data_IF_352253464489
#
_entry.id   IF_352253464489
#
_cell.length_a   1.000
_cell.length_b   1.000
_cell.length_c   1.000
_cell.angle_alpha   90.00
_cell.angle_beta   90.00
_cell.angle_gamma   90.00
#
_symmetry.space_group_name_H-M   'P 1'
#
loop_
_entity.id
_entity.type
_entity.pdbx_description
1 polymer ?
#
# COMPACT_ATOMS: atom_id res chain seq x y z
N UNK A 1 -0.70 15.97 -5.68
CA UNK A 1 -0.14 15.01 -6.70
C UNK A 1 0.89 15.04 -6.69
N UNK A 2 1.29 13.34 -6.42
CA UNK A 2 2.58 12.97 -6.31
C UNK A 2 4.00 13.63 -6.81
N UNK A 3 4.90 14.22 -6.04
CA UNK A 3 6.41 14.61 -6.70
C UNK A 3 6.99 13.88 -7.60
N UNK A 4 7.00 14.75 -8.90
CA UNK A 4 7.61 14.20 -10.15
C UNK A 4 8.87 14.36 -10.05
N UNK A 5 9.72 13.36 -10.36
CA UNK A 5 11.00 12.98 -10.25
C UNK A 5 11.63 12.31 -11.38
N UNK A 6 12.80 11.94 -11.99
CA UNK A 6 13.34 10.90 -13.11
C UNK A 6 14.41 10.28 -12.56
N UNK A 7 14.37 9.31 -13.02
CA UNK A 7 15.36 8.07 -12.60
C UNK A 7 16.54 8.52 -13.38
N UNK A 8 17.76 8.61 -12.90
CA UNK A 8 19.11 9.02 -13.78
C UNK A 8 19.66 7.32 -13.61
N UNK A 9 20.13 6.55 -12.77
CA UNK A 9 20.17 5.26 -12.83
C UNK A 9 19.81 4.37 -11.93
N UNK A 10 19.34 3.21 -12.66
CA UNK A 10 19.43 2.24 -11.88
C UNK A 10 20.73 0.84 -11.20
N UNK A 11 20.42 0.98 -10.14
CA UNK A 11 21.46 0.24 -9.01
C UNK A 11 21.76 -1.15 -9.09
N UNK A 12 20.50 -1.56 -8.92
CA UNK A 12 20.34 -3.24 -8.50
C UNK A 12 18.60 -3.80 -8.09
N UNK A 13 18.43 -4.58 -8.64
CA UNK A 13 17.34 -5.32 -8.10
C UNK A 13 17.15 -5.54 -6.55
N UNK A 14 15.99 -5.82 -6.22
CA UNK A 14 15.73 -6.29 -5.07
C UNK A 14 15.57 -7.42 -5.18
N UNK A 15 15.83 -8.70 -5.60
CA UNK A 15 15.36 -10.22 -4.99
C UNK A 15 14.62 -10.35 -4.34
N UNK A 16 13.91 -9.76 -3.68
CA UNK A 16 12.90 -9.89 -2.22
C UNK A 16 11.56 -9.70 -2.71
N UNK A 17 10.96 -10.57 -2.74
CA UNK A 17 9.21 -10.12 -3.46
C UNK A 17 9.11 -10.54 -4.73
N UNK A 18 7.87 -11.16 -5.27
CA UNK A 18 7.54 -11.08 -6.61
C UNK A 18 7.19 -10.42 -7.74
N UNK A 19 7.40 -8.94 -7.42
CA UNK A 19 7.07 -8.44 -7.83
C UNK A 19 8.50 -7.57 -8.70
N UNK A 20 9.96 -8.21 -8.43
CA UNK A 20 11.08 -7.46 -8.61
C UNK A 20 11.67 -6.38 -8.74
N UNK A 21 11.12 -5.14 -7.71
CA UNK A 21 11.45 -3.85 -7.58
C UNK A 21 12.69 -3.70 -7.42
N UNK A 22 13.13 -2.45 -7.90
CA UNK A 22 14.68 -2.11 -7.88
C UNK A 22 15.13 -0.95 -6.99
N UNK A 23 16.61 -0.65 -6.87
CA UNK A 23 16.73 0.80 -5.97
C UNK A 23 17.65 1.58 -7.81
N UNK A 24 17.48 2.89 -7.38
CA UNK A 24 17.20 3.71 -8.19
C UNK A 24 17.85 5.22 -7.54
N UNK A 25 18.62 5.87 -8.50
CA UNK A 25 19.18 7.37 -8.23
C UNK A 25 18.19 8.26 -9.14
N UNK A 26 17.94 9.48 -8.74
CA UNK A 26 16.99 10.25 -8.92
C UNK A 26 17.75 11.49 -9.29
N UNK A 27 17.27 12.34 -10.21
CA UNK A 27 17.49 13.96 -10.42
C UNK A 27 17.53 14.88 -9.06
N UNK A 28 16.70 14.61 -8.21
CA UNK A 28 16.85 15.20 -7.17
C UNK A 28 17.34 14.77 -5.75
N UNK A 29 18.89 14.22 -6.61
CA UNK A 29 19.83 13.25 -5.88
C UNK A 29 19.59 12.36 -4.48
N UNK A 30 18.35 12.22 -4.65
CA UNK A 30 17.46 10.61 -3.65
C UNK A 30 17.11 9.54 -4.46
N UNK A 31 17.66 8.91 -3.31
CA UNK A 31 17.39 6.99 -3.69
C UNK A 31 16.46 6.53 -3.45
N UNK A 32 15.79 5.62 -4.47
CA UNK A 32 14.41 5.04 -4.08
C UNK A 32 14.24 3.54 -4.46
N UNK A 33 13.25 3.23 -3.93
CA UNK A 33 12.97 1.50 -4.57
C UNK A 33 11.48 1.65 -5.22
N UNK A 34 12.06 1.73 -6.34
CA UNK A 34 11.21 1.86 -7.74
C UNK A 34 10.25 0.62 -7.69
N UNK A 35 9.32 0.42 -7.91
CA UNK A 35 7.77 0.08 -7.56
C UNK A 35 7.72 -0.01 -9.44
N UNK A 36 7.86 -1.08 -10.00
CA UNK A 36 7.87 -1.35 -11.70
C UNK A 36 6.44 -1.22 -12.05
N UNK A 37 6.08 -0.73 -13.13
CA UNK A 37 4.51 -0.72 -13.65
C UNK A 37 4.74 -1.89 -14.74
N UNK A 38 5.45 -2.45 -15.35
CA UNK A 38 5.49 -3.64 -15.67
C UNK A 38 5.42 -4.86 -15.19
N UNK A 39 5.78 -5.09 -13.27
CA UNK A 39 5.27 -5.86 -12.64
C UNK A 39 4.06 -6.38 -12.56
N UNK A 40 4.50 -7.71 -12.58
CA UNK A 40 3.25 -8.85 -12.39
C UNK A 40 1.73 -8.32 -11.98
N UNK A 41 0.85 -7.54 -11.32
CA UNK A 41 0.04 -7.35 -11.40
C UNK A 41 -0.62 -5.95 -11.68
N UNK A 42 0.73 -5.11 -12.73
CA UNK A 42 -0.02 -3.76 -13.24
C UNK A 42 -0.17 -2.72 -12.30
N UNK A 43 -0.43 -1.59 -12.98
CA UNK A 43 -0.69 -0.60 -12.47
C UNK A 43 -1.71 -0.67 -11.07
N UNK A 44 -2.79 -1.21 -11.37
CA UNK A 44 -3.36 -1.06 -9.57
C UNK A 44 -2.46 -1.79 -8.37
N UNK A 45 -1.29 -1.89 -8.15
CA UNK A 45 -0.20 -2.22 -7.58
C UNK A 45 -0.06 -0.98 -7.03
N UNK A 46 0.46 0.18 -8.12
CA UNK A 46 0.86 1.35 -8.05
C UNK A 46 -0.27 2.80 -7.03
N UNK A 47 -1.38 2.14 -7.73
CA UNK A 47 -2.59 2.32 -7.12
C UNK A 47 -2.79 2.16 -5.82
N UNK A 48 -2.62 0.72 -5.58
CA UNK A 48 -2.77 0.66 -3.91
C UNK A 48 -1.77 0.89 -2.96
N UNK A 49 -0.53 1.33 -3.54
CA UNK A 49 0.76 2.18 -2.87
C UNK A 49 0.52 3.29 -2.47
N UNK A 50 0.34 4.06 -3.40
CA UNK A 50 0.01 5.59 -3.13
C UNK A 50 -1.59 5.74 -2.05
N UNK A 51 -2.63 5.20 -2.21
CA UNK A 51 -3.63 5.03 -1.40
C UNK A 51 -3.46 5.02 -0.38
N UNK A 52 -3.26 4.01 0.41
CA UNK A 52 -2.73 2.97 1.50
C UNK A 52 -1.68 3.90 2.27
N UNK A 53 -0.27 4.14 1.38
CA UNK A 53 0.23 4.94 2.17
C UNK A 53 0.29 6.05 2.68
N UNK A 54 -0.27 6.97 1.59
CA UNK A 54 -0.90 8.37 2.24
C UNK A 54 -1.62 8.25 3.23
N UNK A 55 -2.70 7.25 3.27
CA UNK A 55 -4.01 6.66 4.26
C UNK A 55 -3.57 7.11 5.78
N UNK A 56 -2.04 5.95 5.43
CA UNK A 56 -1.18 5.37 6.18
C UNK A 56 -0.74 6.94 7.28
N UNK A 57 -0.08 7.42 6.57
CA UNK A 57 0.59 8.80 7.20
C UNK A 57 -0.45 9.55 7.71
N UNK A 58 -1.88 9.52 6.70
CA UNK A 58 -2.76 11.03 7.31
C UNK A 58 -3.35 10.40 8.99
N UNK A 59 -3.44 8.91 8.96
CA UNK A 59 -3.18 8.19 10.81
C UNK A 59 -2.04 8.34 11.53
N UNK A 60 -1.52 8.80 11.32
CA UNK A 60 0.17 8.94 11.73
C UNK A 60 1.01 7.71 12.03
N UNK A 61 1.10 6.85 11.05
CA UNK A 61 1.74 6.10 10.56
C UNK A 61 3.00 6.31 10.16
N UNK A 62 4.22 6.07 10.21
CA UNK A 62 5.71 6.05 9.70
C UNK A 62 5.42 5.37 7.93
N UNK A 63 5.08 6.23 7.25
CA UNK A 63 5.39 5.09 5.40
C UNK A 63 6.67 5.82 5.06
N UNK A 64 7.49 5.68 3.95
CA UNK A 64 8.06 6.22 3.49
C UNK A 64 8.08 6.99 2.25
N UNK A 65 8.41 8.48 2.03
CA UNK A 65 7.42 9.53 0.86
C UNK A 65 7.57 8.41 -0.62
N UNK A 66 6.66 8.96 -0.97
CA UNK A 66 6.58 8.43 -2.36
C UNK A 66 6.62 9.64 -3.18
N UNK A 67 7.24 8.85 -4.32
CA UNK A 67 7.32 9.68 -5.94
C UNK A 67 6.78 9.52 -7.34
N UNK A 68 6.75 9.96 -8.14
CA UNK A 68 6.12 9.58 -9.20
C UNK A 68 7.39 9.57 -10.12
N UNK A 69 7.80 8.33 -10.38
CA UNK A 69 9.37 8.38 -11.01
C UNK A 69 9.26 8.33 -12.42
N UNK A 70 10.01 9.06 -13.24
CA UNK A 70 9.88 8.63 -15.26
C UNK A 70 10.81 7.88 -14.87
N UNK A 71 10.88 6.47 -15.58
CA UNK A 71 12.21 5.78 -15.86
C UNK A 71 12.27 5.88 -17.30
N UNK A 72 13.23 6.29 -18.28
CA UNK A 72 13.46 6.98 -19.21
C UNK A 72 14.32 4.89 -20.01
N UNK A 73 13.58 4.36 -21.67
CA UNK A 73 14.21 3.51 -21.95
C UNK A 73 15.92 3.21 -22.20
N UNK A 74 16.78 4.63 -21.90
CA UNK A 74 18.20 4.03 -21.96
C UNK A 74 18.57 3.66 -20.80
N UNK A 75 18.27 3.55 -19.65
CA UNK A 75 18.16 2.85 -18.49
C UNK A 75 18.18 1.39 -18.33
N UNK A 76 17.19 0.76 -19.06
CA UNK A 76 16.74 -0.36 -19.65
C UNK A 76 17.98 -1.14 -20.30
N UNK A 77 18.57 -0.35 -21.03
CA UNK A 77 19.68 -0.79 -22.01
C UNK A 77 20.90 -1.45 -21.34
N UNK A 78 20.85 -0.95 -20.30
CA UNK A 78 22.64 -1.00 -19.61
C UNK A 78 22.21 -2.28 -18.98
N UNK A 79 21.38 -2.78 -18.42
CA UNK A 79 21.02 -4.08 -17.96
C UNK A 79 21.45 -5.01 -18.62
N UNK A 80 22.57 -5.85 -17.72
CA UNK A 80 22.99 -7.25 -17.91
C UNK A 80 22.41 -8.24 -17.75
N UNK A 81 21.08 -8.44 -16.79
CA UNK A 81 20.39 -9.29 -16.60
C UNK A 81 19.12 -9.41 -17.71
N UNK A 82 18.97 -10.10 -18.21
CA UNK A 82 17.82 -10.16 -19.37
C UNK A 82 16.66 -10.02 -18.87
N UNK A 83 15.92 -10.80 -17.29
CA UNK A 83 14.86 -10.59 -16.77
C UNK A 83 14.53 -9.23 -16.03
N UNK A 84 15.40 -8.84 -15.85
CA UNK A 84 15.45 -7.30 -15.48
C UNK A 84 15.41 -6.06 -16.60
N UNK A 85 15.88 -6.55 -17.09
CA UNK A 85 16.04 -5.89 -18.47
C UNK A 85 14.78 -5.51 -19.65
N UNK A 86 13.91 -6.83 -19.59
CA UNK A 86 12.83 -7.11 -20.03
C UNK A 86 11.58 -6.62 -19.15
N UNK A 87 11.65 -6.02 -17.76
CA UNK A 87 10.98 -5.91 -16.71
C UNK A 87 11.24 -4.27 -16.94
N UNK A 88 12.43 -3.94 -17.08
CA UNK A 88 12.62 -1.84 -16.58
C UNK A 88 12.14 -2.12 -18.62
N UNK A 89 12.29 -2.62 -19.50
CA UNK A 89 11.73 -1.71 -20.92
C UNK A 89 10.57 -1.94 -20.42
N UNK A 90 9.51 -3.08 -20.12
CA UNK A 90 8.25 -2.86 -20.10
C UNK A 90 7.53 -1.51 -19.06
N UNK A 91 8.39 -1.38 -18.64
CA UNK A 91 8.32 -0.51 -17.27
C UNK A 91 8.61 1.18 -17.89
N UNK A 92 8.95 1.37 -19.06
CA UNK A 92 9.36 3.07 -19.34
C UNK A 92 7.93 3.53 -19.02
N UNK A 93 8.51 4.57 -18.66
CA UNK A 93 7.11 5.78 -18.35
C UNK A 93 7.43 6.12 -16.88
N UNK A 94 5.77 6.44 -16.18
CA UNK A 94 5.78 6.65 -15.26
C UNK A 94 5.39 5.46 -13.85
N UNK A 95 6.56 5.51 -13.10
CA UNK A 95 6.33 4.24 -12.00
C UNK A 95 6.65 5.04 -10.27
N UNK A 96 6.43 4.08 -9.60
CA UNK A 96 6.20 4.87 -8.09
C UNK A 96 7.53 4.08 -7.62
N UNK A 97 8.34 5.37 -7.51
CA UNK A 97 9.28 5.43 -6.31
C UNK A 97 9.10 5.47 -4.69
N UNK A 98 9.55 4.83 -3.67
CA UNK A 98 9.44 4.68 -2.59
C UNK A 98 11.13 5.05 -1.90
N UNK A 99 10.71 5.97 -1.16
CA UNK A 99 12.15 6.64 -0.53
C UNK A 99 12.75 5.35 -0.11
N UNK A 100 14.30 5.35 -0.10
CA UNK A 100 14.96 4.63 0.45
C UNK A 100 15.59 4.50 1.37
N UNK A 101 14.99 3.81 2.56
CA UNK A 101 15.51 3.84 4.16
C UNK A 101 17.36 3.36 4.56
N UNK A 102 18.26 3.85 4.07
CA UNK A 102 19.30 3.12 4.19
C UNK A 102 19.89 2.57 5.70
N UNK A 103 19.90 1.31 5.94
CA UNK A 103 20.81 0.81 7.02
C UNK A 103 19.45 0.34 7.63
N UNK A 104 17.79 0.38 7.05
CA UNK A 104 16.81 -0.12 7.75
C UNK A 104 16.85 -1.56 7.66
N UNK A 105 16.19 -2.86 8.60
CA UNK A 105 15.83 -3.94 8.50
C UNK A 105 14.32 -4.77 8.50
N UNK A 106 14.41 -5.95 7.68
CA UNK A 106 12.93 -6.29 8.05
C UNK A 106 12.43 -6.53 9.31
N UNK A 107 11.58 -6.42 9.66
CA UNK A 107 10.84 -6.38 11.27
C UNK A 107 11.02 -8.02 11.49
N UNK A 108 11.43 -8.15 12.50
CA UNK A 108 11.76 -10.08 13.19
C UNK A 108 10.79 -10.18 14.38
N UNK A 109 10.10 -8.98 15.08
CA UNK A 109 9.80 -9.11 16.23
C UNK A 109 10.55 -8.69 17.14
N UNK A 110 11.98 -8.49 16.84
CA UNK A 110 12.85 -8.29 17.75
C UNK A 110 12.98 -6.43 18.56
N UNK A 111 12.32 -5.83 17.81
CA UNK A 111 11.76 -4.69 18.30
C UNK A 111 10.26 -4.38 18.00
N UNK A 112 9.49 -4.88 18.75
CA UNK A 112 8.11 -4.20 18.41
C UNK A 112 7.55 -2.86 18.32
N UNK A 113 6.77 -2.30 17.42
CA UNK A 113 6.18 -1.06 17.48
C UNK A 113 5.34 -1.34 18.86
N UNK A 114 5.10 -0.33 19.39
CA UNK A 114 4.01 -0.07 20.66
C UNK A 114 2.87 -0.43 20.30
N UNK A 115 1.70 -0.72 21.53
CA UNK A 115 0.49 -1.50 20.58
C UNK A 115 -0.34 -0.54 20.19
N UNK A 116 -0.15 0.67 20.28
CA UNK A 116 -1.07 2.39 20.20
C UNK A 116 -0.63 1.69 18.05
N UNK A 117 0.76 1.96 18.03
CA UNK A 117 1.05 1.67 16.58
C UNK A 117 0.90 0.48 15.48
N UNK A 118 1.05 -0.83 16.45
CA UNK A 118 0.35 -2.24 16.00
C UNK A 118 -0.73 -1.96 15.72
N UNK A 119 -1.76 -1.79 16.72
CA UNK A 119 -3.25 -1.23 16.15
C UNK A 119 -3.74 -0.17 14.93
N UNK A 120 -2.63 1.21 14.98
CA UNK A 120 -2.83 1.74 13.75
C UNK A 120 -2.59 0.85 12.21
N UNK A 121 -1.89 0.07 12.57
CA UNK A 121 -1.39 -0.41 11.27
C UNK A 121 -2.38 -2.00 11.40
N UNK A 122 -2.76 -2.71 11.84
CA UNK A 122 -3.67 -3.75 11.91
C UNK A 122 -5.19 -2.91 11.60
N UNK A 123 -5.18 -1.68 11.89
CA UNK A 123 -6.92 -0.87 11.34
C UNK A 123 -6.25 -0.42 9.99
N UNK A 124 -4.87 0.01 9.36
CA UNK A 124 -5.37 -0.07 8.14
C UNK A 124 -5.85 -0.95 7.29
N UNK A 125 -4.73 -1.81 7.41
CA UNK A 125 -5.04 -3.07 6.83
C UNK A 125 -6.05 -3.69 6.65
N UNK A 126 -6.72 -3.78 8.10
CA UNK A 126 -8.29 -4.54 7.85
C UNK A 126 -9.50 -3.11 7.12
N UNK A 127 -9.18 -1.86 7.14
CA UNK A 127 -9.63 -0.68 6.83
C UNK A 127 -9.62 -1.02 5.06
N UNK A 128 -8.20 -1.28 4.72
CA UNK A 128 -7.61 -1.28 3.02
C UNK A 128 -7.73 -3.26 2.55
N UNK A 129 -8.38 -3.75 3.33
CA UNK A 129 -8.31 -5.41 3.37
C UNK A 129 -7.00 -5.30 2.74
N UNK A 130 -5.85 -5.13 3.18
CA UNK A 130 -4.58 -5.84 3.04
C UNK A 130 -4.53 -7.09 3.75
N UNK A 131 -4.24 -8.26 3.27
CA UNK A 131 -4.13 -9.91 3.58
C UNK A 131 -2.43 -10.26 3.69
N UNK A 132 -1.72 -9.61 3.06
CA UNK A 132 -0.30 -9.52 3.00
C UNK A 132 0.63 -9.63 4.44
N UNK A 133 0.32 -8.68 5.13
CA UNK A 133 1.10 -8.40 6.07
C UNK A 133 1.10 -9.54 7.66
N UNK A 134 2.15 -10.48 6.87
CA UNK A 134 1.97 -11.68 7.77
C UNK A 134 3.80 -12.20 8.08
N UNK A 135 3.40 -12.86 9.36
CA UNK A 135 4.72 -13.06 9.54
C UNK A 135 5.95 -13.77 8.86
N UNK A 136 5.31 -14.76 7.58
CA UNK A 136 6.19 -14.60 6.38
C UNK A 136 6.87 -13.64 5.68
N UNK A 137 5.73 -12.56 5.42
CA UNK A 137 5.38 -11.21 4.44
C UNK A 137 5.60 -10.47 5.22
N UNK A 138 6.08 -9.12 6.44
CA UNK A 138 6.23 -8.34 7.41
C UNK A 138 5.40 -7.38 6.96
N UNK A 139 6.25 -7.18 5.79
CA UNK A 139 6.28 -5.69 4.90
C UNK A 139 6.00 -4.50 6.14
N UNK A 140 6.90 -4.60 7.01
CA UNK A 140 7.49 -3.34 7.85
C UNK A 140 9.11 -3.58 8.01
N UNK A 141 9.34 -2.27 8.23
CA UNK A 141 10.71 -2.21 8.24
C UNK A 141 11.08 -1.29 9.76
N UNK A 142 11.93 -1.74 10.41
CA UNK A 142 12.58 -1.06 11.66
C UNK A 142 14.02 -0.04 11.20
N UNK A 143 13.77 0.96 11.43
CA UNK A 143 14.73 1.99 11.02
C UNK A 143 14.97 3.33 12.18
N UNK A 144 15.79 3.33 12.98
CA UNK A 144 16.20 4.25 13.64
C UNK A 144 15.70 3.75 14.71
N UNK A 145 15.25 2.75 15.29
CA UNK A 145 14.24 1.80 16.18
C UNK A 145 12.78 2.33 15.83
N UNK A 146 12.15 2.67 14.83
CA UNK A 146 11.30 3.02 14.73
C UNK A 146 10.45 1.48 13.66
N UNK A 147 9.09 1.84 13.68
CA UNK A 147 8.31 1.14 12.57
C UNK A 147 7.88 1.97 11.53
N UNK A 148 8.41 1.22 10.33
CA UNK A 148 7.75 1.68 9.46
C UNK A 148 7.05 0.59 8.28
N UNK A 149 5.60 1.12 7.87
CA UNK A 149 4.97 0.58 7.46
C UNK A 149 5.35 0.72 5.72
N UNK A 150 5.43 -0.73 4.97
CA UNK A 150 5.75 -0.63 3.49
C UNK A 150 5.28 -1.51 2.92
N UNK A 151 5.21 -1.52 1.56
CA UNK A 151 4.36 -2.75 0.72
C UNK A 151 3.18 -2.93 0.43
N UNK A 152 2.48 -1.75 0.01
CA UNK A 152 0.81 -2.03 0.60
C UNK A 152 -0.22 -2.31 -0.73
N UNK A 153 0.79 -2.71 -2.04
CA UNK A 153 0.30 -3.17 -2.89
C UNK A 153 -0.66 -4.41 -3.02
N UNK A 154 -0.43 -5.13 -1.99
CA UNK A 154 -1.71 -6.36 -2.13
C UNK A 154 -3.21 -5.89 -1.49
N UNK A 155 -3.73 -4.43 -0.85
CA UNK A 155 -4.49 -3.95 -0.47
C UNK A 155 -5.47 -3.59 -1.68
N UNK A 156 -6.98 -3.50 -1.21
CA UNK A 156 -7.68 -2.50 -2.09
C UNK A 156 -7.91 -3.85 -3.64
N UNK A 157 -7.36 -4.79 -2.95
CA UNK A 157 -7.94 -6.10 -4.03
C UNK A 157 -9.04 -6.27 -4.81
N UNK A 158 -10.21 -5.62 -4.39
CA UNK A 158 -11.18 -5.36 -5.19
C UNK A 158 -11.21 -4.61 -6.66
N UNK A 159 -10.20 -4.08 -6.74
CA UNK A 159 -9.92 -3.30 -8.05
C UNK A 159 -9.81 -4.26 -9.29
N UNK A 160 -9.37 -5.19 -8.80
CA UNK A 160 -9.04 -6.36 -9.96
C UNK A 160 -10.41 -7.15 -10.63
N UNK A 161 -10.95 -6.75 -9.85
CA UNK A 161 -12.47 -7.12 -10.41
C UNK A 161 -13.41 -6.12 -11.68
N UNK A 162 -12.97 -4.77 -11.41
CA UNK A 162 -13.83 -3.99 -12.19
C UNK A 162 -13.44 -4.20 -13.40
N UNK A 163 -12.78 -4.47 -14.52
CA UNK A 163 -13.09 -4.93 -15.79
C UNK A 163 -13.83 -5.89 -16.15
N UNK A 164 -14.52 -6.38 -15.41
CA UNK A 164 -15.34 -7.98 -15.15
C UNK A 164 -16.66 -7.33 -15.09
N UNK A 165 -16.51 -6.78 -13.44
CA UNK A 165 -18.03 -6.61 -12.71
C UNK A 165 -18.50 -5.26 -12.17
N UNK A 166 -17.28 -4.11 -13.07
CA UNK A 166 -17.62 -2.91 -12.29
C UNK A 166 -17.17 -2.43 -10.96
N UNK A 167 -17.39 -1.35 -10.25
CA UNK A 167 -16.99 -1.52 -9.34
C UNK A 167 -18.80 -1.39 -8.37
N UNK A 168 -18.84 -1.96 -7.29
CA UNK A 168 -19.45 -2.48 -6.06
C UNK A 168 -18.91 -1.74 -4.61
N UNK A 169 -19.44 -0.54 -3.87
CA UNK A 169 -18.61 -0.16 -2.83
C UNK A 169 -19.73 -0.50 -1.65
N UNK A 170 -20.58 -1.35 -1.65
CA UNK A 170 -21.10 -2.02 -0.82
C UNK A 170 -20.67 -3.19 -0.27
N UNK A 171 -20.51 -3.93 -1.56
CA UNK A 171 -19.30 -5.25 -1.71
C UNK A 171 -18.34 -5.04 -0.59
N UNK A 172 -17.63 -4.49 -0.90
CA UNK A 172 -16.19 -3.73 -0.03
C UNK A 172 -16.34 -3.28 1.32
N UNK A 173 -17.82 -2.39 1.54
CA UNK A 173 -17.61 -2.01 2.75
C UNK A 173 -18.25 -3.24 3.15
N UNK A 174 -18.81 -4.45 3.32
CA UNK A 174 -19.33 -5.60 3.39
C UNK A 174 -18.53 -6.94 3.98
N UNK A 175 -17.42 -7.00 3.41
CA UNK A 175 -16.38 -7.38 3.03
C UNK A 175 -15.43 -7.83 4.57
N UNK A 176 -15.69 -9.37 5.31
CA UNK A 176 -15.00 -9.57 6.36
C UNK A 176 -13.20 -9.10 6.47
N UNK A 177 -12.50 -9.05 7.22
CA UNK A 177 -11.28 -8.96 7.37
C UNK A 177 -10.94 -9.90 8.23
N UNK A 178 -10.17 -10.76 7.78
CA UNK A 178 -9.52 -11.93 8.63
C UNK A 178 -8.40 -11.78 9.10
N UNK A 179 -8.19 -11.12 10.38
CA UNK A 179 -6.79 -10.78 10.81
C UNK A 179 -6.24 -12.38 11.49
N UNK A 180 -6.32 -13.09 11.90
CA UNK A 180 -5.71 -14.23 12.12
C UNK A 180 -4.36 -14.55 11.76
N UNK A 181 -3.72 -14.10 10.94
CA UNK A 181 -1.96 -14.26 10.55
C UNK A 181 -1.75 -12.78 10.74
N UNK A 182 -2.30 -11.95 10.50
CA UNK A 182 -1.54 -10.79 10.61
C UNK A 182 -0.39 -10.25 11.76
N UNK A 183 0.86 -10.10 11.68
CA UNK A 183 1.93 -10.14 12.10
C UNK A 183 1.86 -9.54 13.55
N UNK A 184 1.15 -8.38 13.25
CA UNK A 184 1.11 -7.08 14.62
C UNK A 184 -0.34 -7.92 15.44
N UNK A 185 -1.12 -8.78 15.07
CA UNK A 185 -2.17 -9.25 16.17
C UNK A 185 -1.78 -9.28 17.66
N UNK A 186 -1.16 -9.84 17.57
CA UNK A 186 -0.90 -10.42 19.32
C UNK A 186 -0.70 -9.02 20.26
N UNK A 187 -0.48 -7.89 19.15
CA UNK A 187 -0.29 -6.31 19.98
C UNK A 187 -0.91 -5.65 19.87
N UNK A 188 -2.06 -5.95 19.13
CA UNK A 188 -3.02 -4.18 18.55
C UNK A 188 -4.20 -3.98 19.51
N UNK A 189 -4.38 -4.96 20.70
CA UNK A 189 -5.41 -4.88 21.37
C UNK A 189 -6.74 -5.01 21.25
N UNK A 190 -7.51 -3.87 21.26
CA UNK A 190 -8.77 -3.45 21.04
C UNK A 190 -9.17 -2.26 20.01
N UNK A 191 -9.44 -2.86 19.09
CA UNK A 191 -9.28 -1.58 17.89
C UNK A 191 -10.77 -1.11 17.74
N UNK A 192 -12.36 -0.92 18.25
CA UNK A 192 -13.23 -0.79 17.84
C UNK A 192 -13.18 1.69 18.92
N UNK A 193 -12.30 1.66 19.77
CA UNK A 193 -11.82 2.57 20.31
C UNK A 193 -11.65 3.79 19.33
N UNK A 194 -10.13 3.17 19.15
CA UNK A 194 -9.39 3.60 17.74
C UNK A 194 -10.27 3.69 16.43
N UNK A 195 -10.71 3.26 16.05
CA UNK A 195 -11.93 3.34 14.29
C UNK A 195 -12.48 4.48 15.60
N UNK A 196 -13.19 5.19 15.90
CA UNK A 196 -14.23 6.18 15.76
C UNK A 196 -12.77 7.19 16.01
N UNK A 197 -11.76 7.26 16.40
CA UNK A 197 -10.53 8.49 15.95
C UNK A 197 -10.24 8.27 14.84
N UNK A 198 -9.99 7.26 13.95
CA UNK A 198 -9.49 6.60 12.58
C UNK A 198 -10.42 7.65 11.59
N UNK A 199 -11.81 6.92 11.83
CA UNK A 199 -12.29 7.84 11.10
C UNK A 199 -12.77 8.93 10.70
N UNK A 200 -12.94 9.45 12.09
CA UNK A 200 -13.28 11.35 12.15
C UNK A 200 -11.77 11.71 10.97
N UNK A 201 -10.84 11.56 11.49
CA UNK A 201 -9.38 11.75 10.51
C UNK A 201 -9.50 11.56 9.19
N UNK A 202 -10.11 9.93 8.37
CA UNK A 202 -10.52 9.65 7.07
C UNK A 202 -11.97 10.59 6.49
N UNK A 203 -11.61 12.18 6.45
CA UNK A 203 -12.99 12.80 5.77
C UNK A 203 -13.05 12.34 4.41
N UNK A 204 -13.85 13.44 4.00
CA UNK A 204 -14.15 13.31 2.48
C UNK A 204 -13.05 13.64 1.92
N UNK A 205 -12.64 14.98 2.17
CA UNK A 205 -11.98 15.77 1.66
C UNK A 205 -10.46 15.28 1.75
N UNK A 206 -9.82 14.49 3.00
CA UNK A 206 -8.84 13.83 2.95
C UNK A 206 -8.43 12.62 1.94
N UNK A 207 -9.68 11.75 1.49
CA UNK A 207 -9.93 10.86 0.79
C UNK A 207 -9.76 11.86 -0.88
N UNK A 208 -10.28 12.60 -1.00
CA UNK A 208 -10.64 13.31 -2.32
C UNK A 208 -8.94 13.79 -2.30
N UNK A 209 -7.63 13.91 -1.30
CA UNK A 209 -6.38 14.57 -1.47
C UNK A 209 -5.85 13.39 -1.83
N UNK A 210 -5.92 12.68 -0.86
CA UNK A 210 -5.29 10.97 -1.56
C UNK A 210 -5.44 10.98 -2.93
N UNK A 211 -6.74 10.51 -3.10
CA UNK A 211 -7.19 10.20 -4.56
C UNK A 211 -6.31 11.16 -5.99
N UNK A 212 -6.24 12.38 -5.19
CA UNK A 212 -5.74 13.64 -6.42
C UNK A 212 -4.30 13.21 -6.19
N UNK A 213 -3.41 12.35 -5.81
CA UNK A 213 -1.95 12.14 -5.84
C UNK A 213 -1.93 11.12 -6.43
N UNK A 214 -2.35 10.16 -6.73
CA UNK A 214 -2.64 9.20 -7.61
C UNK A 214 -2.47 9.63 -9.42
N UNK A 215 -1.71 9.31 -10.02
CA UNK A 215 -1.40 9.82 -11.45
C UNK A 215 -2.78 9.57 -11.99
N UNK A 216 -3.12 10.26 -13.07
CA UNK A 216 -4.07 9.70 -14.20
C UNK A 216 -3.70 8.32 -15.10
N UNK A 217 -2.61 8.19 -15.51
CA UNK A 217 -2.26 7.51 -16.50
C UNK A 217 -2.22 6.22 -15.58
N UNK A 218 -2.12 6.05 -14.16
CA UNK A 218 -2.39 4.49 -13.59
C UNK A 218 -4.03 4.15 -13.41
N UNK A 219 -4.67 4.95 -13.21
CA UNK A 219 -6.12 5.03 -13.13
C UNK A 219 -7.27 4.21 -14.45
N UNK A 220 -6.51 2.82 -15.02
CA UNK A 220 -7.17 2.21 -15.94
C UNK A 220 -8.52 2.32 -16.02
N UNK A 221 -9.41 2.54 -17.04
CA UNK A 221 -10.32 2.77 -17.75
C UNK A 221 -11.63 1.56 -17.65
N UNK A 222 -12.40 1.41 -17.20
CA UNK A 222 -12.98 0.02 -17.51
C UNK A 222 -14.32 0.30 -18.81
N UNK A 223 -14.91 -0.54 -19.38
CA UNK A 223 -16.26 -0.52 -19.75
C UNK A 223 -17.43 0.21 -18.88
N UNK A 224 -16.89 0.36 -17.49
CA UNK A 224 -18.19 0.78 -16.47
C UNK A 224 -17.84 2.20 -16.10
N UNK A 225 -16.15 2.30 -16.08
CA UNK A 225 -15.72 3.46 -15.57
C UNK A 225 -14.89 4.41 -16.64
N UNK A 226 -15.61 5.59 -17.88
CA UNK A 226 -14.76 5.66 -19.03
C UNK A 226 -13.44 6.33 -19.30
N UNK A 227 -13.46 7.22 -18.00
CA UNK A 227 -12.13 7.69 -17.32
C UNK A 227 -11.75 7.79 -16.29
N UNK A 228 -10.12 8.08 -15.94
CA UNK A 228 -9.56 8.65 -14.73
C UNK A 228 -9.98 8.75 -13.44
N UNK A 229 -11.14 10.03 -13.95
CA UNK A 229 -11.83 10.56 -12.65
C UNK A 229 -13.25 9.49 -12.35
N UNK A 230 -13.83 9.01 -13.49
CA UNK A 230 -14.68 7.86 -12.74
C UNK A 230 -14.01 6.63 -12.17
N UNK A 231 -12.79 6.37 -12.50
CA UNK A 231 -12.13 5.38 -11.41
C UNK A 231 -11.61 5.71 -10.11
N UNK A 232 -11.80 7.08 -9.70
CA UNK A 232 -11.08 8.25 -8.72
C UNK A 232 -12.68 7.64 -8.29
N UNK A 233 -13.81 7.83 -8.66
CA UNK A 233 -14.76 8.36 -7.98
C UNK A 233 -15.12 7.10 -7.43
N UNK A 234 -14.94 5.96 -8.32
CA UNK A 234 -15.43 4.07 -7.52
C UNK A 234 -14.32 4.19 -6.30
N UNK A 235 -12.67 4.73 -6.57
CA UNK A 235 -12.45 4.43 -5.12
C UNK A 235 -12.53 5.13 -4.25
N UNK A 236 -13.20 6.33 -4.25
CA UNK A 236 -14.18 7.55 -3.48
C UNK A 236 -14.68 6.34 -2.64
N UNK A 237 -16.17 6.57 -3.32
CA UNK A 237 -17.05 5.78 -2.88
C UNK A 237 -16.85 4.59 -1.89
N UNK A 238 -15.96 3.82 -2.74
CA UNK A 238 -15.59 2.06 -2.10
C UNK A 238 -15.00 2.52 -0.48
N UNK A 239 -14.49 3.74 -0.38
CA UNK A 239 -13.52 3.84 0.63
C UNK A 239 -14.30 4.42 1.87
N UNK A 240 -15.20 5.12 1.36
CA UNK A 240 -16.03 6.31 2.08
C UNK A 240 -17.61 4.95 2.76
N UNK A 241 -18.50 3.87 1.74
CA UNK A 241 -18.93 3.27 2.13
C UNK A 241 -18.14 1.98 2.91
N UNK A 242 -16.37 1.51 2.99
CA UNK A 242 -16.53 1.25 4.46
C UNK A 242 -16.37 1.16 5.30
N UNK A 243 -15.56 2.75 5.41
CA UNK A 243 -15.44 3.86 6.94
C UNK A 243 -16.74 3.71 7.40
N UNK A 244 -17.48 3.71 6.66
CA UNK A 244 -18.67 3.98 7.60
C UNK A 244 -19.83 2.72 7.89
N UNK A 245 -19.21 1.78 7.75
CA UNK A 245 -19.78 0.27 7.84
C UNK A 245 -18.62 -0.67 8.86
N UNK A 246 -17.96 -0.32 10.09
CA UNK A 246 -16.97 -0.90 10.51
C UNK A 246 -17.19 -2.49 11.44
N UNK A 247 -18.72 -2.59 11.66
CA UNK A 247 -19.51 -4.12 11.96
C UNK A 247 -19.34 -5.09 11.07
N UNK A 248 -18.88 -4.71 9.60
CA UNK A 248 -18.93 -6.02 9.10
C UNK A 248 -17.40 -6.10 8.77
N UNK A 249 -16.41 -5.17 9.00
CA UNK A 249 -15.04 -5.60 8.72
C UNK A 249 -14.11 -5.04 10.02
N UNK A 250 -14.40 -4.40 10.82
CA UNK A 250 -13.43 -4.32 11.81
C UNK A 250 -13.12 -5.49 12.80
N UNK A 251 -11.84 -6.04 12.91
CA UNK A 251 -11.63 -7.12 13.85
C UNK A 251 -11.78 -6.54 15.35
N UNK A 252 -12.72 -7.72 16.36
CA UNK A 252 -13.26 -7.38 17.44
C UNK A 252 -12.22 -8.68 18.16
N UNK A 253 -11.71 -8.20 19.55
CA UNK A 253 -11.01 -9.04 20.12
C UNK A 253 -10.92 -10.95 20.71
N UNK A 254 -12.59 -10.43 20.54
CA UNK A 254 -12.91 -11.95 20.76
C UNK A 254 -12.60 -12.84 19.49
N UNK A 255 -12.20 -12.87 18.47
CA UNK A 255 -11.70 -13.25 17.43
C UNK A 255 -10.73 -13.80 17.64
N UNK A 256 -9.08 -13.38 18.27
CA UNK A 256 -8.44 -13.70 18.65
C UNK A 256 -7.58 -13.76 20.10
N UNK A 257 -8.76 -12.93 20.78
CA UNK A 257 -7.58 -13.09 22.28
C UNK A 257 -8.58 -15.08 23.13
N UNK A 258 -7.87 -15.35 23.89
CA UNK A 258 -8.47 -16.63 24.59
C UNK A 258 -8.99 -15.97 25.61
N UNK A 259 -10.29 -16.69 25.41
CA UNK A 259 -11.48 -16.85 26.31
C UNK A 259 -11.05 -17.20 27.58
N UNK A 260 -11.61 -16.01 28.32
CA UNK A 260 -10.63 -16.35 30.09
C UNK A 260 -11.49 -17.84 30.78
N UNK A 261 -12.17 -18.48 30.09
CA UNK A 261 -12.22 -19.90 30.34
C UNK A 261 -11.30 -20.97 30.09
N UNK A 262 -10.18 -20.73 29.73
CA UNK A 262 -8.68 -21.41 29.76
C UNK A 262 -7.69 -21.67 30.59
N UNK A 263 -7.83 -20.69 31.76
CA UNK A 263 -6.97 -20.44 32.84
C UNK A 263 -7.21 -21.84 33.42
#
# INVERSE_FOLDING_TARGET
MLEHIQAIRYVTPLREGGSLPGIVEADDDGTYVLKLRGAGQGLKVLVAEVIVGEIGRAIGLRVPQLRAVTLDARIAKYEADEEVQDLLTASVGLNLGVDFLPGSFGYDGSQPPSPAEAARVLWLDAFTANVDRTWSNPNLLVWHGQTWAIDHGAALYFHHSWPGRGADPARFASQPYDASKHVLLGLAGDLAPLHEELAATISTDLIDDVLAQVPDEWLEPTGTMPDPQAVRTAYRLSLLARRDNPSAWLPSPSAWLPTEETR
#
